data_IF_080433789382
#
_entry.id   IF_080433789382
#
_cell.length_a   1.000
_cell.length_b   1.000
_cell.length_c   1.000
_cell.angle_alpha   90.00
_cell.angle_beta   90.00
_cell.angle_gamma   90.00
#
_symmetry.space_group_name_H-M   'P 1'
#
loop_
_entity.id
_entity.type
_entity.pdbx_description
1 polymer ?
#
# COMPACT_ATOMS: atom_id res chain seq x y z
N UNK A 1 16.56 9.57 -2.54
CA UNK A 1 15.66 10.29 -1.09
C UNK A 1 14.59 9.34 -1.66
N UNK A 2 14.02 8.48 -0.85
CA UNK A 2 12.61 7.44 -0.69
C UNK A 2 12.00 8.67 -0.45
N UNK A 3 10.78 8.61 -1.40
CA UNK A 3 9.54 9.04 -1.16
C UNK A 3 8.55 8.64 -0.34
N UNK A 4 8.23 8.88 1.01
CA UNK A 4 7.64 8.54 1.61
C UNK A 4 6.23 9.16 1.57
N UNK A 5 5.37 8.79 1.53
CA UNK A 5 3.77 8.89 0.81
C UNK A 5 2.75 9.12 2.25
N UNK A 6 1.94 9.97 2.73
CA UNK A 6 0.48 9.76 3.76
C UNK A 6 -0.22 9.34 2.22
N UNK A 7 -1.62 8.49 3.09
CA UNK A 7 -2.25 7.62 2.29
C UNK A 7 -3.76 8.62 2.53
N UNK A 8 -5.09 7.66 1.78
CA UNK A 8 -6.31 7.97 2.32
C UNK A 8 -6.32 6.31 2.00
N UNK A 9 -6.72 6.16 2.87
CA UNK A 9 -7.07 4.59 3.19
C UNK A 9 -8.59 4.39 3.12
N UNK A 10 -9.57 3.46 2.15
CA UNK A 10 -11.01 3.20 2.38
C UNK A 10 -11.65 2.20 3.27
N UNK A 11 -10.51 1.23 3.90
CA UNK A 11 -11.42 0.33 4.96
C UNK A 11 -12.36 0.42 6.24
N UNK A 12 -13.19 -0.09 6.60
CA UNK A 12 -14.23 0.27 6.91
C UNK A 12 -13.72 1.41 8.13
N UNK A 13 -12.52 1.30 8.86
CA UNK A 13 -12.67 2.29 10.27
C UNK A 13 -11.80 3.49 9.80
N UNK A 14 -11.89 4.03 8.38
CA UNK A 14 -11.42 4.75 7.89
C UNK A 14 -11.97 5.85 7.48
N UNK A 15 -11.87 7.27 8.28
CA UNK A 15 -12.35 8.96 7.71
C UNK A 15 -11.62 9.27 6.52
N UNK A 16 -11.67 8.87 5.26
CA UNK A 16 -11.14 8.68 3.96
C UNK A 16 -11.75 10.29 3.56
N UNK A 17 -13.06 10.84 3.97
CA UNK A 17 -13.65 12.38 3.62
C UNK A 17 -12.89 12.89 4.42
N UNK A 18 -12.77 12.80 5.82
CA UNK A 18 -11.96 13.50 6.83
C UNK A 18 -10.21 13.54 6.36
N UNK A 19 -10.02 12.87 5.80
CA UNK A 19 -8.21 12.67 5.69
C UNK A 19 -8.49 13.42 4.33
N UNK A 20 -8.97 13.32 3.19
CA UNK A 20 -9.59 14.76 1.99
C UNK A 20 -9.09 16.22 2.56
N UNK A 21 -9.98 16.59 3.64
CA UNK A 21 -10.26 17.49 4.62
C UNK A 21 -9.06 18.37 5.26
N UNK A 22 -8.42 17.48 5.62
CA UNK A 22 -6.98 17.73 6.26
C UNK A 22 -6.17 17.71 5.39
N UNK A 23 -5.79 16.70 4.57
CA UNK A 23 -4.80 17.37 3.21
C UNK A 23 -5.10 18.57 2.71
N UNK A 24 -5.89 18.89 2.02
CA UNK A 24 -6.51 20.21 1.83
C UNK A 24 -5.94 21.97 2.85
N UNK A 25 -6.19 21.32 4.08
CA UNK A 25 -6.16 22.30 5.16
C UNK A 25 -4.23 22.06 5.59
N UNK A 26 -3.81 21.26 5.40
CA UNK A 26 -2.42 21.10 5.36
C UNK A 26 -1.47 21.83 4.44
N UNK A 27 -2.42 21.78 3.52
CA UNK A 27 -2.18 21.93 1.86
C UNK A 27 -0.82 21.15 0.96
N UNK A 28 -1.45 19.98 1.09
CA UNK A 28 -0.55 19.05 0.68
C UNK A 28 -0.99 18.86 -1.02
N UNK A 29 -0.12 18.51 -1.91
CA UNK A 29 -0.83 18.33 -3.04
C UNK A 29 -0.63 16.51 -3.65
N UNK A 30 0.47 16.11 -2.82
CA UNK A 30 0.63 14.75 -3.15
C UNK A 30 0.36 14.07 -2.38
N UNK A 31 -0.26 12.51 -2.36
CA UNK A 31 -0.81 11.43 -1.86
C UNK A 31 -0.54 10.14 -2.38
N UNK A 32 -0.63 9.28 -1.22
CA UNK A 32 -1.46 7.77 -2.00
C UNK A 32 -2.56 7.57 -1.90
N UNK A 33 -3.20 6.32 -2.19
CA UNK A 33 -4.95 6.26 -2.52
C UNK A 33 -4.60 4.99 -2.66
N UNK A 34 -5.74 4.48 -1.77
CA UNK A 34 -5.92 2.86 -1.54
C UNK A 34 -7.37 2.38 -0.93
N UNK A 35 -8.10 2.80 -2.56
CA UNK A 35 -9.17 2.45 -2.77
C UNK A 35 -10.20 1.30 -2.87
N UNK A 36 -9.68 0.05 -2.15
CA UNK A 36 -9.25 -1.04 -1.61
C UNK A 36 -10.83 -1.71 -1.55
N UNK A 37 -11.35 -0.63 -0.57
CA UNK A 37 -12.71 -1.18 -0.24
C UNK A 37 -14.06 -0.46 -0.97
N UNK A 38 -13.49 0.34 -1.93
CA UNK A 38 -14.53 1.08 -2.71
C UNK A 38 -15.23 -0.04 -4.38
N UNK A 39 -16.28 -0.24 -4.50
CA UNK A 39 -17.19 -0.18 -5.97
C UNK A 39 -16.51 1.02 -6.27
N UNK A 40 -16.90 0.73 -7.89
CA UNK A 40 -16.80 1.84 -8.73
C UNK A 40 -16.98 3.33 -9.01
N UNK A 41 -18.30 3.40 -8.72
CA UNK A 41 -19.30 4.48 -7.95
C UNK A 41 -18.42 5.27 -7.15
N UNK A 42 -18.53 4.61 -5.97
CA UNK A 42 -17.63 5.06 -4.72
C UNK A 42 -16.23 5.62 -4.80
N UNK A 43 -15.75 4.74 -6.15
CA UNK A 43 -14.12 5.45 -6.44
C UNK A 43 -14.07 6.91 -6.87
N UNK A 44 -15.07 6.83 -8.12
CA UNK A 44 -15.18 7.97 -8.55
C UNK A 44 -15.46 9.26 -7.80
N UNK A 45 -16.59 9.46 -7.07
CA UNK A 45 -16.67 10.34 -5.93
C UNK A 45 -15.27 10.78 -5.26
N UNK A 46 -14.64 9.37 -4.75
CA UNK A 46 -12.95 10.03 -4.38
C UNK A 46 -12.58 10.49 -5.53
N UNK A 47 -12.32 10.02 -6.47
CA UNK A 47 -11.71 11.21 -7.50
C UNK A 47 -12.06 12.18 -7.75
N UNK A 48 -13.19 12.57 -7.35
CA UNK A 48 -13.97 14.29 -7.69
C UNK A 48 -13.63 14.91 -6.35
N UNK A 49 -13.29 13.97 -5.07
CA UNK A 49 -13.18 14.88 -4.11
C UNK A 49 -11.69 15.31 -3.78
N UNK A 50 -10.37 14.57 -4.62
CA UNK A 50 -9.67 15.03 -4.63
C UNK A 50 -8.99 16.10 -5.89
N UNK A 51 -10.08 16.15 -7.05
CA UNK A 51 -9.60 16.89 -7.41
C UNK A 51 -10.07 18.77 -6.70
N UNK A 52 -11.55 18.44 -6.20
CA UNK A 52 -11.95 19.69 -5.51
C UNK A 52 -10.72 19.58 -4.19
N UNK A 53 -10.17 19.39 -3.82
CA UNK A 53 -9.16 19.20 -3.01
C UNK A 53 -7.76 19.83 -3.40
N UNK A 54 -7.65 20.25 -4.62
CA UNK A 54 -6.72 20.52 -5.12
C UNK A 54 -5.57 19.52 -4.74
N UNK A 55 -5.89 18.12 -4.52
CA UNK A 55 -4.88 17.72 -4.76
C UNK A 55 -4.91 16.55 -6.25
N UNK A 56 -3.08 17.12 -6.78
CA UNK A 56 -2.69 16.95 -8.06
C UNK A 56 -1.67 15.93 -8.54
N UNK A 57 -1.19 15.36 -7.47
CA UNK A 57 -0.63 13.82 -7.73
C UNK A 57 -0.86 13.13 -6.52
N UNK A 58 -1.05 11.59 -7.16
CA UNK A 58 -1.09 10.68 -6.73
C UNK A 58 -0.77 9.66 -7.00
N UNK A 59 0.77 9.35 -7.01
CA UNK A 59 2.35 8.75 -7.85
C UNK A 59 2.26 7.11 -7.20
N UNK A 60 1.07 7.23 -5.93
CA UNK A 60 0.93 5.63 -5.89
C UNK A 60 -0.39 5.16 -5.34
N UNK A 61 -0.95 4.05 -5.95
CA UNK A 61 -2.45 3.70 -5.99
C UNK A 61 -2.44 2.34 -5.84
N UNK A 62 -3.13 1.88 -4.83
CA UNK A 62 -3.84 0.12 -4.74
C UNK A 62 -5.03 -0.35 -5.48
N UNK A 63 -4.70 -0.50 -6.81
CA UNK A 63 -6.01 -0.77 -7.24
C UNK A 63 -6.57 -2.32 -7.22
N UNK A 64 -7.89 -2.29 -7.25
CA UNK A 64 -8.71 -3.36 -7.23
C UNK A 64 -8.68 -4.65 -8.84
N UNK A 65 -8.54 -5.72 -8.51
CA UNK A 65 -8.83 -6.79 -9.76
C UNK A 65 -10.00 -6.28 -10.52
N UNK A 66 -11.19 -5.20 -10.22
CA UNK A 66 -12.09 -4.45 -10.73
C UNK A 66 -11.86 -3.68 -11.26
N UNK A 67 -11.03 -2.68 -11.47
CA UNK A 67 -10.30 -1.67 -11.92
C UNK A 67 -9.93 -1.90 -13.50
N UNK A 68 -10.61 -1.14 -14.19
CA UNK A 68 -10.44 -1.51 -15.96
C UNK A 68 -9.03 -0.68 -15.96
N UNK A 69 -8.84 -0.90 -17.61
CA UNK A 69 -7.71 -0.30 -17.86
C UNK A 69 -7.77 1.27 -18.25
N UNK A 70 -8.50 1.73 -18.78
CA UNK A 70 -9.34 2.91 -18.82
C UNK A 70 -9.53 4.14 -17.25
N UNK A 71 -9.29 3.20 -16.44
CA UNK A 71 -9.62 3.91 -14.69
C UNK A 71 -8.50 4.03 -14.45
N UNK A 72 -6.95 3.14 -14.99
CA UNK A 72 -5.58 3.85 -14.42
C UNK A 72 -5.20 4.30 -15.81
N UNK A 73 -5.50 4.36 -16.57
CA UNK A 73 -5.31 5.63 -17.89
C UNK A 73 -5.63 7.12 -17.37
N UNK A 74 -6.80 7.18 -16.71
CA UNK A 74 -7.28 8.17 -15.90
C UNK A 74 -6.83 9.13 -14.97
N UNK A 75 -6.35 7.69 -13.91
CA UNK A 75 -5.30 8.02 -12.70
C UNK A 75 -3.81 8.45 -13.10
N UNK A 76 -3.37 7.55 -14.19
CA UNK A 76 -2.37 8.59 -15.02
C UNK A 76 -2.29 9.90 -15.49
N UNK A 77 -3.34 10.17 -16.17
CA UNK A 77 -3.72 11.22 -17.47
C UNK A 77 -3.74 12.76 -16.77
N UNK A 78 -4.67 12.29 -14.77
CA UNK A 78 -5.49 13.36 -14.19
C UNK A 78 -4.58 12.82 -13.04
N UNK A 79 -4.08 12.10 -12.51
CA UNK A 79 -3.35 12.47 -11.12
C UNK A 79 -2.08 12.12 -11.58
N UNK A 80 -1.09 11.62 -12.54
CA UNK A 80 0.13 11.68 -12.43
C UNK A 80 0.47 9.90 -11.72
N UNK A 81 -0.57 9.03 -12.00
CA UNK A 81 -0.06 7.65 -11.49
C UNK A 81 0.87 7.46 -11.94
N UNK A 82 2.02 6.77 -11.18
CA UNK A 82 3.70 5.81 -11.91
C UNK A 82 3.87 5.00 -10.91
N UNK A 83 2.74 4.46 -10.03
CA UNK A 83 2.61 2.77 -9.45
C UNK A 83 1.51 2.35 -9.40
N UNK A 84 1.48 1.52 -9.83
CA UNK A 84 0.36 0.20 -8.80
C UNK A 84 0.58 -0.76 -8.48
N UNK A 85 -0.25 -1.27 -7.12
CA UNK A 85 -0.36 -2.27 -6.85
C UNK A 85 -1.45 -2.96 -6.52
N UNK A 86 -0.89 -4.67 -6.73
CA UNK A 86 -2.61 -5.39 -6.40
C UNK A 86 -2.09 -6.20 -6.13
N UNK A 87 -2.85 -7.02 -5.46
CA UNK A 87 -3.23 -8.67 -4.83
C UNK A 87 -2.59 -9.40 -6.05
N UNK A 88 -2.37 -10.76 -5.60
CA UNK A 88 -2.35 -11.64 -6.19
C UNK A 88 -3.09 -12.25 -6.96
N UNK A 89 -3.60 -12.60 -8.19
CA UNK A 89 -4.50 -13.50 -9.09
C UNK A 89 -4.80 -15.01 -8.06
N UNK A 90 -4.15 -15.37 -7.58
CA UNK A 90 -4.73 -16.52 -6.83
C UNK A 90 -5.81 -15.82 -5.81
N UNK A 91 -5.21 -14.91 -5.03
CA UNK A 91 -6.33 -13.89 -4.06
C UNK A 91 -7.39 -13.13 -4.48
N UNK A 92 -7.25 -12.76 -5.51
CA UNK A 92 -8.26 -12.12 -6.11
C UNK A 92 -8.27 -11.91 -8.08
N UNK A 93 -8.99 -13.14 -8.20
CA UNK A 93 -8.79 -13.44 -9.74
C UNK A 93 -8.92 -11.96 -10.32
N UNK A 94 -7.81 -11.87 -11.75
CA UNK A 94 -7.76 -10.59 -12.55
C UNK A 94 -8.93 -10.25 -13.08
N UNK A 95 -9.69 -9.78 -13.12
CA UNK A 95 -10.95 -9.72 -14.61
C UNK A 95 -10.43 -9.13 -15.65
N UNK A 96 -9.53 -8.48 -15.63
CA UNK A 96 -9.05 -6.98 -16.75
C UNK A 96 -7.39 -7.89 -17.34
N UNK A 97 -7.66 -7.94 -18.88
CA UNK A 97 -6.21 -8.41 -18.97
C UNK A 97 -5.49 -6.40 -19.58
N UNK A 98 -4.03 -6.66 -18.89
CA UNK A 98 -3.50 -5.51 -18.94
C UNK A 98 -2.85 -5.36 -19.55
N UNK A 99 -2.54 -3.81 -20.64
CA UNK A 99 -1.54 -3.79 -21.56
C UNK A 99 -0.19 -4.33 -21.35
N UNK A 100 0.87 -4.22 -21.94
CA UNK A 100 1.82 -4.16 -21.87
C UNK A 100 2.76 -2.72 -20.51
N UNK A 101 2.14 -1.96 -21.08
CA UNK A 101 2.57 -0.31 -20.60
C UNK A 101 2.03 -0.85 -18.96
N UNK A 102 0.67 -0.77 -19.01
CA UNK A 102 0.50 -1.09 -17.32
C UNK A 102 0.74 -2.25 -16.70
N UNK A 103 1.17 -3.24 -17.31
CA UNK A 103 1.68 -4.09 -16.00
C UNK A 103 2.91 -3.74 -15.57
N UNK A 104 3.79 -2.73 -16.83
CA UNK A 104 4.68 -2.84 -15.99
C UNK A 104 4.87 -1.53 -14.83
N UNK A 105 3.37 -1.28 -14.63
CA UNK A 105 3.18 0.04 -13.74
C UNK A 105 2.92 -0.64 -12.45
N UNK A 106 2.36 -1.82 -12.78
CA UNK A 106 1.46 -3.02 -11.80
C UNK A 106 2.90 -3.74 -10.63
N UNK A 107 2.59 -3.82 -9.58
CA UNK A 107 3.29 -4.11 -8.93
C UNK A 107 2.68 -5.44 -8.23
N UNK A 108 3.03 -6.66 -7.76
CA UNK A 108 2.31 -7.29 -7.22
C UNK A 108 2.50 -7.43 -5.68
N UNK A 109 1.66 -8.05 -4.54
CA UNK A 109 1.78 -7.48 -3.05
C UNK A 109 1.86 -8.80 -2.49
N UNK A 110 2.69 -8.76 -1.29
CA UNK A 110 2.48 -9.98 -0.12
C UNK A 110 1.58 -10.12 0.64
N UNK A 111 0.34 -10.72 0.46
CA UNK A 111 -1.02 -10.48 1.65
C UNK A 111 -1.13 -11.84 2.33
N UNK A 112 -1.83 -13.06 1.51
CA UNK A 112 -2.45 -14.25 2.14
C UNK A 112 -1.44 -15.18 1.78
N UNK A 113 -1.43 -14.90 0.22
CA UNK A 113 -0.63 -16.13 -0.57
C UNK A 113 0.97 -15.94 -1.03
N UNK A 114 1.51 -17.38 -0.73
CA UNK A 114 3.03 -16.59 -1.21
C UNK A 114 3.24 -16.39 -2.44
N UNK A 115 3.95 -15.70 -2.25
CA UNK A 115 4.70 -14.84 -4.18
C UNK A 115 4.38 -16.05 -5.05
N UNK A 116 3.97 -16.31 -6.49
CA UNK A 116 4.26 -16.74 -7.39
C UNK A 116 5.28 -15.74 -8.55
N UNK A 117 6.70 -16.53 -8.54
CA UNK A 117 7.78 -15.68 -9.52
C UNK A 117 7.13 -15.39 -10.68
N UNK A 118 6.24 -16.55 -11.08
CA UNK A 118 5.84 -16.31 -12.99
C UNK A 118 4.21 -15.34 -13.20
N UNK A 119 4.45 -14.93 -12.06
CA UNK A 119 2.77 -13.81 -11.68
C UNK A 119 4.07 -12.59 -11.89
N UNK A 120 4.90 -12.26 -10.89
CA UNK A 120 5.90 -11.33 -10.93
C UNK A 120 5.94 -10.62 -12.11
N UNK A 121 7.14 -11.84 -13.28
CA UNK A 121 7.66 -11.81 -13.99
C UNK A 121 6.91 -10.88 -15.34
N UNK A 122 5.46 -11.10 -15.01
CA UNK A 122 4.67 -10.29 -15.91
C UNK A 122 4.18 -9.36 -15.68
N UNK A 123 4.78 -8.67 -14.34
CA UNK A 123 4.52 -7.44 -13.80
C UNK A 123 5.47 -6.25 -13.59
N UNK A 124 5.61 -5.06 -12.86
CA UNK A 124 6.66 -4.69 -12.47
C UNK A 124 7.58 -4.58 -12.16
N UNK A 125 7.19 -5.96 -10.86
CA UNK A 125 7.68 -6.21 -9.88
C UNK A 125 7.03 -6.55 -8.63
N UNK A 126 7.55 -6.40 -7.71
CA UNK A 126 6.68 -6.61 -5.81
C UNK A 126 6.67 -5.28 -5.58
N UNK A 127 5.42 -5.05 -5.23
CA UNK A 127 5.20 -4.28 -3.80
C UNK A 127 5.31 -4.78 -2.55
N UNK A 128 6.11 -4.52 -1.86
CA UNK A 128 6.57 -5.41 -0.27
C UNK A 128 5.92 -4.44 0.65
N UNK A 129 4.71 -5.50 1.32
CA UNK A 129 4.21 -4.60 2.64
C UNK A 129 5.03 -5.39 3.65
N UNK A 130 5.53 -4.40 4.06
CA UNK A 130 6.32 -4.73 5.13
C UNK A 130 5.75 -5.13 6.38
N UNK A 131 4.58 -5.44 6.59
CA UNK A 131 3.71 -5.66 8.04
C UNK A 131 3.82 -6.71 7.84
N UNK A 132 3.07 -7.18 6.20
CA UNK A 132 3.01 -8.50 6.08
C UNK A 132 3.85 -9.40 6.23
N UNK A 133 5.00 -8.89 5.38
CA UNK A 133 5.78 -9.68 5.94
C UNK A 133 6.64 -10.24 6.72
N UNK A 134 6.51 -9.17 8.04
CA UNK A 134 6.51 -9.07 9.29
C UNK A 134 5.69 -10.55 9.99
N UNK A 135 4.20 -9.82 9.70
CA UNK A 135 3.53 -10.95 10.37
C UNK A 135 3.78 -12.27 9.77
N UNK A 136 3.98 -12.59 8.98
CA UNK A 136 4.60 -13.73 8.34
C UNK A 136 5.54 -14.43 9.19
N UNK A 137 6.82 -13.87 9.16
CA UNK A 137 7.62 -14.27 9.96
C UNK A 137 7.34 -14.64 11.61
N UNK A 138 6.22 -14.38 11.92
CA UNK A 138 5.73 -14.85 13.06
C UNK A 138 4.69 -15.83 13.50
N UNK A 139 3.65 -16.18 12.00
CA UNK A 139 3.03 -17.08 11.94
C UNK A 139 3.03 -17.44 11.04
N UNK A 140 3.59 -17.49 10.10
CA UNK A 140 3.51 -18.40 8.71
C UNK A 140 5.07 -18.34 8.28
N UNK A 141 6.14 -19.25 9.36
CA UNK A 141 7.31 -18.97 8.92
C UNK A 141 7.75 -19.79 7.17
N UNK A 142 7.07 -20.74 7.00
CA UNK A 142 6.86 -21.19 5.87
C UNK A 142 7.30 -20.46 4.20
N UNK A 143 5.85 -19.64 4.78
CA UNK A 143 5.62 -18.18 3.64
C UNK A 143 6.35 -17.45 3.82
N UNK A 144 6.31 -17.12 4.99
CA UNK A 144 8.29 -16.14 5.03
C UNK A 144 9.13 -16.45 4.38
N UNK A 145 9.56 -17.59 4.59
CA UNK A 145 10.76 -18.43 3.92
C UNK A 145 10.72 -18.01 2.88
N UNK A 146 10.12 -18.56 1.81
CA UNK A 146 9.51 -18.49 0.48
C UNK A 146 9.66 -16.75 0.03
N UNK A 147 9.13 -16.26 0.28
CA UNK A 147 8.28 -14.91 0.19
C UNK A 147 10.20 -14.51 0.32
N UNK A 148 11.01 -14.10 1.32
CA UNK A 148 12.16 -13.95 1.18
C UNK A 148 13.17 -14.11 -0.01
N UNK A 149 12.95 -15.54 -0.16
CA UNK A 149 13.47 -16.29 -1.49
C UNK A 149 13.19 -15.20 -2.56
N UNK A 150 11.98 -15.38 -2.78
CA UNK A 150 11.79 -14.59 -4.17
C UNK A 150 12.26 -13.02 -4.50
N UNK A 151 12.23 -12.55 -2.36
CA UNK A 151 12.51 -11.18 -2.84
C UNK A 151 14.44 -10.80 -2.89
N UNK A 152 15.14 -11.58 -2.87
CA UNK A 152 16.41 -11.71 -3.43
C UNK A 152 16.35 -11.83 -4.98
N UNK A 153 15.56 -12.58 -5.58
CA UNK A 153 15.45 -12.12 -7.37
C UNK A 153 14.93 -11.47 -8.19
N UNK A 154 13.79 -10.57 -7.71
CA UNK A 154 12.92 -9.97 -8.16
C UNK A 154 13.27 -8.53 -7.81
N UNK A 155 12.46 -7.28 -8.20
CA UNK A 155 12.89 -6.18 -7.85
C UNK A 155 11.41 -5.44 -6.66
N UNK A 156 11.94 -4.68 -6.00
CA UNK A 156 10.87 -4.01 -5.13
C UNK A 156 10.74 -2.73 -5.76
N UNK A 157 9.51 -2.95 -6.19
CA UNK A 157 9.51 -1.29 -7.02
C UNK A 157 8.41 -0.44 -6.08
N UNK A 158 7.35 -0.62 -4.79
CA UNK A 158 7.19 0.24 -4.07
C UNK A 158 7.10 -0.63 -2.41
N UNK A 159 6.54 0.17 -1.77
CA UNK A 159 6.08 -0.71 -0.24
C UNK A 159 4.88 -0.16 0.22
N UNK A 160 4.28 -0.81 1.09
CA UNK A 160 3.54 -0.52 2.06
C UNK A 160 3.68 -0.86 3.48
N UNK A 161 3.24 0.47 4.36
CA UNK A 161 3.84 0.03 5.47
C UNK A 161 2.89 0.85 6.44
N UNK A 162 2.15 -0.30 7.52
CA UNK A 162 1.02 -0.32 8.13
C UNK A 162 2.35 -0.51 10.01
N UNK A 163 1.54 -0.80 10.71
CA UNK A 163 1.74 -1.13 12.21
C UNK A 163 1.96 -2.15 12.56
N UNK A 164 3.05 -2.76 13.44
CA UNK A 164 2.62 -4.32 14.10
C UNK A 164 1.94 -4.22 15.65
N UNK A 165 1.21 -4.47 15.79
CA UNK A 165 1.08 -4.64 17.13
C UNK A 165 1.94 -5.75 18.38
N UNK A 166 1.52 -5.75 19.35
CA UNK A 166 2.09 -6.84 20.67
C UNK A 166 1.20 -7.75 20.93
N UNK A 167 -0.08 -7.77 20.61
CA UNK A 167 -0.90 -8.97 20.78
C UNK A 167 -1.34 -9.26 19.59
N UNK A 168 -1.62 -10.51 19.74
CA UNK A 168 -2.34 -11.06 18.48
C UNK A 168 -3.84 -11.21 18.43
N UNK A 169 -4.61 -10.64 17.61
CA UNK A 169 -6.11 -10.19 17.03
C UNK A 169 -6.32 -11.26 16.05
N UNK A 170 -7.91 -11.09 16.33
CA UNK A 170 -8.69 -12.01 15.15
C UNK A 170 -9.09 -10.57 14.44
N UNK A 171 -8.47 -10.74 13.18
CA UNK A 171 -9.20 -10.25 11.69
C UNK A 171 -10.72 -10.04 11.73
N UNK A 172 -11.47 -9.28 11.48
CA UNK A 172 -12.83 -8.98 11.09
C UNK A 172 -13.49 -9.60 10.03
N UNK A 173 -12.65 -9.24 8.55
CA UNK A 173 -13.07 -8.86 7.38
C UNK A 173 -12.52 -10.21 6.74
N UNK A 174 -11.22 -11.27 7.29
CA UNK A 174 -11.18 -12.56 6.75
C UNK A 174 -10.49 -13.57 7.89
N UNK A 175 -11.13 -13.11 9.32
CA UNK A 175 -10.99 -14.07 10.10
C UNK A 175 -9.88 -14.55 10.47
N UNK A 176 -8.81 -13.99 10.07
CA UNK A 176 -7.45 -14.33 10.21
C UNK A 176 -7.04 -13.81 11.40
N UNK A 177 -5.78 -14.53 11.87
CA UNK A 177 -5.16 -14.28 13.33
C UNK A 177 -3.96 -12.89 12.74
N UNK A 178 -3.62 -12.24 13.41
CA UNK A 178 -2.75 -11.06 12.52
C UNK A 178 -2.06 -10.09 14.23
N UNK A 179 -0.95 -9.77 13.92
CA UNK A 179 -0.19 -9.08 15.14
C UNK A 179 -0.25 -7.37 14.11
N UNK A 180 -0.26 -7.75 12.81
CA UNK A 180 -0.44 -6.39 11.96
C UNK A 180 -1.61 -5.28 11.96
N UNK A 181 -1.54 -4.02 12.25
CA UNK A 181 -2.80 -3.26 11.80
C UNK A 181 -2.89 -1.82 11.04
N UNK A 182 -4.21 -1.41 10.60
CA UNK A 182 -3.67 -0.39 9.93
C UNK A 182 -4.42 1.40 11.33
N UNK A 183 -4.34 0.66 12.49
CA UNK A 183 -4.85 1.84 13.26
C UNK A 183 -3.38 1.85 14.19
N UNK A 184 -2.44 2.60 13.89
CA UNK A 184 -1.33 3.37 15.03
C UNK A 184 -1.55 3.78 16.07
N UNK A 185 -1.01 3.23 17.44
CA UNK A 185 -0.97 4.22 18.77
C UNK A 185 0.07 4.38 19.27
N UNK A 186 0.93 3.88 18.82
CA UNK A 186 2.57 4.50 19.20
C UNK A 186 3.49 4.80 17.58
N UNK A 187 4.30 5.24 17.93
CA UNK A 187 5.31 5.05 16.86
C UNK A 187 6.29 3.75 16.91
N UNK A 188 6.58 3.70 17.94
CA UNK A 188 7.44 2.36 18.07
C UNK A 188 6.85 1.53 17.39
N UNK A 189 5.61 1.46 17.65
CA UNK A 189 4.94 0.16 16.81
C UNK A 189 5.13 -0.04 14.99
N UNK A 190 6.43 1.30 14.21
CA UNK A 190 6.66 1.06 13.41
C UNK A 190 8.78 0.56 13.45
N UNK A 191 8.64 -0.21 14.92
CA UNK A 191 10.16 -0.42 15.18
C UNK A 191 10.68 -1.59 14.67
N UNK A 192 9.74 -2.46 13.85
CA UNK A 192 9.60 -3.90 13.55
C UNK A 192 10.85 -3.39 12.18
N UNK A 193 10.39 -2.37 11.28
CA UNK A 193 11.32 -2.21 10.43
C UNK A 193 12.64 -2.07 10.61
N UNK A 194 13.07 -1.98 11.69
CA UNK A 194 14.81 -2.08 11.81
C UNK A 194 15.31 -3.18 11.93
N UNK A 195 14.33 -4.33 11.77
CA UNK A 195 15.05 -5.26 11.64
C UNK A 195 15.23 -6.21 10.02
N UNK A 196 14.88 -5.60 8.81
CA UNK A 196 14.80 -5.36 7.93
C UNK A 196 15.99 -4.75 7.12
N UNK A 197 16.55 -5.21 5.98
CA UNK A 197 17.71 -4.38 5.33
C UNK A 197 17.33 -3.83 4.02
N UNK A 198 18.25 -2.49 4.38
CA UNK A 198 17.80 -1.28 3.89
C UNK A 198 16.98 -1.62 2.00
N UNK A 199 17.26 -2.39 1.60
CA UNK A 199 17.44 -2.89 0.28
C UNK A 199 15.98 -3.35 -0.17
N UNK A 200 14.71 -3.58 0.84
CA UNK A 200 13.78 -4.25 1.27
C UNK A 200 13.15 -2.85 1.11
N UNK A 201 13.45 -1.98 1.10
CA UNK A 201 12.73 -0.35 0.66
C UNK A 201 13.24 0.13 0.12
N UNK A 202 12.25 0.46 -0.95
CA UNK A 202 12.14 0.97 -2.32
C UNK A 202 11.98 2.29 -2.04
N UNK A 203 12.69 3.24 -3.59
CA UNK A 203 12.56 4.39 -3.43
C UNK A 203 11.00 5.27 -3.35
N UNK A 204 9.71 4.58 -3.56
CA UNK A 204 8.71 4.72 -3.33
C UNK A 204 7.74 4.23 -2.11
N UNK A 205 6.90 4.84 -0.92
CA UNK A 205 6.63 4.01 0.13
C UNK A 205 5.22 4.73 0.12
N UNK A 206 4.32 4.02 0.51
CA UNK A 206 3.13 4.46 0.83
C UNK A 206 3.03 4.22 2.51
N UNK A 207 2.45 4.71 3.13
CA UNK A 207 2.08 4.61 4.56
C UNK A 207 0.74 3.88 4.64
N UNK A 208 0.31 3.04 5.18
CA UNK A 208 -1.38 2.40 5.07
C UNK A 208 -1.62 2.26 6.00
N UNK A 209 -2.25 3.40 6.66
CA UNK A 209 -2.69 3.65 8.40
C UNK A 209 -3.93 4.29 7.88
N UNK A 210 -5.36 4.13 8.55
CA UNK A 210 -6.77 4.43 8.84
C UNK A 210 -6.21 5.85 9.72
N UNK A 211 -5.20 5.76 10.55
CA UNK A 211 -4.93 7.32 11.30
C UNK A 211 -4.94 8.65 10.31
N UNK A 212 -5.14 9.81 11.31
CA UNK A 212 -5.41 11.14 10.40
C UNK A 212 -4.32 10.97 9.91
N UNK A 213 -4.10 12.16 8.78
CA UNK A 213 -3.04 12.56 7.94
C UNK A 213 -1.89 13.41 8.50
N UNK A 214 -2.01 13.92 9.71
CA UNK A 214 -1.35 14.56 10.66
C UNK A 214 -0.50 13.80 11.57
N UNK A 215 -1.06 12.35 12.01
CA UNK A 215 -0.37 11.52 12.54
C UNK A 215 0.22 10.62 11.55
N UNK A 216 0.00 10.60 10.28
CA UNK A 216 0.47 9.94 9.54
C UNK A 216 1.85 10.76 9.22
N UNK A 217 2.41 12.17 8.96
CA UNK A 217 2.90 12.79 8.78
C UNK A 217 4.25 12.67 10.07
N UNK A 218 3.52 12.24 11.09
CA UNK A 218 4.47 11.95 12.61
C UNK A 218 4.96 10.83 12.06
N UNK A 219 4.45 9.87 11.29
CA UNK A 219 5.28 8.54 11.45
C UNK A 219 5.93 8.58 10.44
N UNK A 220 5.57 9.40 8.84
CA UNK A 220 6.83 9.82 8.18
C UNK A 220 8.20 10.35 8.70
N UNK A 221 7.87 11.27 9.61
CA UNK A 221 9.05 11.41 10.46
C UNK A 221 9.64 10.98 11.03
N UNK A 222 9.12 9.81 12.05
CA UNK A 222 9.58 9.15 12.30
C UNK A 222 10.49 7.82 11.35
N UNK A 223 9.88 7.53 10.54
CA UNK A 223 10.71 6.89 9.99
C UNK A 223 12.04 7.03 9.13
N UNK A 224 11.87 8.34 8.68
CA UNK A 224 13.39 9.22 8.50
C UNK A 224 14.12 9.18 9.30
N UNK A 225 14.03 9.87 10.46
CA UNK A 225 14.61 10.30 11.75
C UNK A 225 15.47 9.15 12.22
N UNK A 226 14.28 7.85 12.67
CA UNK A 226 14.83 6.61 13.50
C UNK A 226 14.75 5.50 12.30
N UNK A 227 14.64 5.02 11.48
CA UNK A 227 14.56 3.99 10.93
C UNK A 227 15.33 4.28 10.29
N UNK A 228 15.74 5.47 9.28
CA UNK A 228 16.64 6.40 8.10
C UNK A 228 16.16 5.57 7.26
N UNK A 229 14.74 5.70 6.93
CA UNK A 229 14.49 5.58 5.36
C UNK A 229 14.58 6.72 4.60
#
# INVERSE_FOLDING_TARGET
>A
MRKILVSITTTRGSDWRGKIKEIKRLGLKEVAIFPTCFKKEKREELYDLLEKADIRNVPFVHIRNDMAPAELDYLVEKFGAERFNIHTDREFPFIYNYSSRHRKMIFIENVYEPFDENEIRRFGGICLDMTHLDNDSLLCPGRFAHNVEILERNEIGCNHLSCMQKVLRRDFEDVSWRYDSHVLRKLSQMDYLKRYPKKYFSDMIAIELENTIETQLKVRDYLIKRIGL
#
